data_IF_068920477837
#
_entry.id   IF_068920477837
#
_cell.length_a   1.000
_cell.length_b   1.000
_cell.length_c   1.000
_cell.angle_alpha   90.00
_cell.angle_beta   90.00
_cell.angle_gamma   90.00
#
_symmetry.space_group_name_H-M   'P 1'
#
loop_
_entity.id
_entity.type
_entity.pdbx_description
1 polymer ?
#
# COMPACT_ATOMS: atom_id res chain seq x y z
N UNK A 1 34.76 23.67 -21.41
CA UNK A 1 33.96 23.84 -20.92
C UNK A 1 32.94 23.02 -19.75
N UNK A 2 33.10 21.62 -19.24
CA UNK A 2 32.54 20.68 -19.08
C UNK A 2 31.34 21.09 -17.87
N UNK A 3 30.08 20.98 -17.98
CA UNK A 3 28.82 21.41 -17.25
C UNK A 3 29.09 20.69 -15.69
N UNK A 4 29.30 20.72 -14.48
CA UNK A 4 29.33 19.55 -13.91
C UNK A 4 27.98 19.23 -13.69
N UNK A 5 27.62 18.39 -13.80
CA UNK A 5 26.09 17.55 -13.09
C UNK A 5 25.62 17.33 -11.86
N UNK A 6 24.90 17.47 -11.23
CA UNK A 6 24.52 17.66 -9.99
C UNK A 6 24.35 15.69 -9.90
N UNK A 7 24.88 15.84 -8.22
CA UNK A 7 24.60 14.47 -7.49
C UNK A 7 23.43 13.87 -7.18
N UNK A 8 23.09 12.99 -7.94
CA UNK A 8 21.80 11.73 -7.97
C UNK A 8 22.26 10.42 -7.62
N UNK A 9 21.50 10.02 -7.03
CA UNK A 9 21.40 8.41 -6.51
C UNK A 9 21.23 7.38 -7.73
N UNK A 10 21.48 6.17 -7.61
CA UNK A 10 21.02 5.16 -8.48
C UNK A 10 19.26 5.00 -8.90
N UNK A 11 18.36 5.21 -8.04
CA UNK A 11 17.11 5.23 -8.03
C UNK A 11 16.65 6.20 -8.79
N UNK A 12 17.68 7.71 -8.19
CA UNK A 12 16.94 8.99 -8.99
C UNK A 12 17.02 8.78 -10.47
N UNK A 13 17.97 7.94 -10.59
CA UNK A 13 18.69 7.76 -12.08
C UNK A 13 17.79 7.34 -12.91
N UNK A 14 17.15 5.58 -12.44
CA UNK A 14 16.82 4.76 -12.94
C UNK A 14 15.27 5.52 -13.78
N UNK A 15 14.99 6.33 -13.00
CA UNK A 15 13.97 7.17 -12.75
C UNK A 15 13.70 8.35 -13.71
N UNK A 16 14.49 8.68 -13.68
CA UNK A 16 14.80 10.16 -14.45
C UNK A 16 15.10 9.93 -15.63
N UNK A 17 15.84 9.10 -16.36
CA UNK A 17 16.41 7.96 -17.16
C UNK A 17 15.10 7.58 -18.12
N UNK A 18 14.43 6.84 -17.52
CA UNK A 18 13.30 6.67 -17.61
C UNK A 18 12.03 7.70 -17.63
N UNK A 19 12.05 8.62 -17.29
CA UNK A 19 11.11 9.53 -17.26
C UNK A 19 11.81 10.73 -18.44
N UNK A 20 12.79 10.58 -18.64
CA UNK A 20 13.37 11.31 -20.27
C UNK A 20 12.82 10.32 -21.49
N UNK A 21 13.24 8.98 -21.06
CA UNK A 21 12.83 7.95 -22.30
C UNK A 21 11.35 7.88 -22.79
N UNK A 22 10.66 8.05 -21.64
CA UNK A 22 8.90 7.71 -21.47
C UNK A 22 8.76 8.98 -21.89
N UNK A 23 9.36 10.50 -21.17
CA UNK A 23 8.67 11.82 -21.40
C UNK A 23 9.40 12.43 -23.01
N UNK A 24 9.83 11.60 -24.00
CA UNK A 24 10.10 12.11 -25.28
C UNK A 24 9.37 11.04 -26.36
N UNK A 25 9.20 10.03 -25.88
CA UNK A 25 8.81 8.66 -27.22
C UNK A 25 7.21 9.00 -26.34
N UNK A 26 6.84 8.55 -25.70
CA UNK A 26 5.14 8.72 -24.59
C UNK A 26 4.80 10.03 -24.54
N UNK A 27 5.36 11.28 -24.64
CA UNK A 27 4.61 12.42 -24.86
C UNK A 27 3.66 12.95 -25.92
N UNK A 28 3.33 11.69 -26.89
CA UNK A 28 2.15 12.41 -27.06
C UNK A 28 0.90 11.43 -26.91
N UNK A 29 1.26 10.96 -25.90
CA UNK A 29 -0.13 9.50 -25.77
C UNK A 29 -0.05 9.65 -24.34
N UNK A 30 -1.43 9.67 -24.07
CA UNK A 30 -2.02 9.83 -22.28
C UNK A 30 -1.45 7.81 -21.19
N UNK A 31 -0.90 8.26 -20.72
CA UNK A 31 -0.41 7.21 -19.94
C UNK A 31 -0.30 7.67 -18.41
N UNK A 32 -1.09 6.52 -17.56
CA UNK A 32 -0.92 6.62 -16.20
C UNK A 32 0.67 6.06 -15.68
N UNK A 33 1.35 6.88 -14.88
CA UNK A 33 2.25 6.81 -14.13
C UNK A 33 2.00 6.42 -13.11
N UNK A 34 2.76 5.27 -11.60
CA UNK A 34 2.27 4.77 -10.87
C UNK A 34 4.07 4.88 -9.96
N UNK A 35 3.95 5.48 -8.84
CA UNK A 35 4.73 5.59 -7.81
C UNK A 35 4.54 5.77 -6.85
N UNK A 36 5.62 4.77 -5.69
CA UNK A 36 5.29 4.28 -4.62
C UNK A 36 4.73 5.17 -3.61
N UNK A 37 4.78 6.36 -3.63
CA UNK A 37 4.02 7.95 -2.94
C UNK A 37 3.29 8.61 -3.64
N UNK A 38 2.49 9.76 -3.11
CA UNK A 38 2.33 10.46 -3.41
C UNK A 38 2.82 11.71 -3.79
N UNK A 39 4.10 12.08 -2.93
CA UNK A 39 5.13 12.64 -2.65
C UNK A 39 6.02 12.95 -4.36
N UNK A 40 6.48 11.30 -4.77
CA UNK A 40 6.99 11.12 -5.89
C UNK A 40 5.99 10.92 -6.82
N UNK A 41 4.74 11.30 -6.76
CA UNK A 41 3.83 11.25 -7.90
C UNK A 41 4.39 12.82 -8.26
N UNK A 42 3.94 13.57 -7.59
CA UNK A 42 4.01 15.34 -7.34
C UNK A 42 5.82 15.00 -8.26
N UNK A 43 6.78 15.22 -7.35
CA UNK A 43 8.23 14.99 -8.44
C UNK A 43 8.29 14.41 -9.33
N UNK A 44 7.58 13.31 -10.01
CA UNK A 44 7.56 13.01 -11.51
C UNK A 44 6.76 14.08 -12.28
N UNK A 45 5.80 14.06 -12.09
CA UNK A 45 4.49 15.67 -12.64
C UNK A 45 5.44 16.87 -12.92
N UNK A 46 5.98 17.01 -11.68
CA UNK A 46 6.79 18.10 -11.94
C UNK A 46 8.15 18.13 -12.99
N UNK A 47 8.75 17.28 -12.93
CA UNK A 47 9.95 16.78 -13.76
C UNK A 47 9.40 17.18 -14.90
N UNK A 48 7.84 16.09 -15.83
CA UNK A 48 7.27 15.86 -16.72
C UNK A 48 7.05 17.20 -17.26
N UNK A 49 6.35 18.15 -16.38
CA UNK A 49 6.25 19.34 -17.00
C UNK A 49 7.08 20.19 -17.42
N UNK A 50 8.18 20.52 -16.27
CA UNK A 50 9.83 20.74 -16.86
C UNK A 50 10.07 20.68 -18.43
N UNK A 51 9.65 19.29 -18.57
CA UNK A 51 10.41 18.60 -19.59
C UNK A 51 8.98 19.12 -20.87
N UNK A 52 8.27 20.12 -20.44
CA UNK A 52 7.05 20.36 -21.56
C UNK A 52 5.84 19.81 -21.96
N UNK A 53 5.66 18.51 -20.78
CA UNK A 53 5.23 17.58 -20.68
C UNK A 53 3.33 18.07 -20.31
N UNK A 54 2.26 17.71 -20.78
CA UNK A 54 1.17 17.68 -19.82
C UNK A 54 0.86 16.88 -18.78
N UNK A 55 1.14 17.21 -16.95
CA UNK A 55 1.02 16.24 -16.07
C UNK A 55 -0.20 16.76 -15.27
N UNK A 56 -0.84 15.63 -14.76
CA UNK A 56 -1.81 15.64 -14.01
C UNK A 56 -1.40 14.27 -12.47
N UNK A 57 -1.40 15.48 -11.40
CA UNK A 57 -1.26 14.10 -10.26
C UNK A 57 -2.49 13.93 -9.93
N UNK A 58 -2.90 12.73 -9.82
CA UNK A 58 -4.08 12.24 -9.05
C UNK A 58 -4.01 11.61 -7.33
N UNK A 59 -4.95 12.47 -6.75
CA UNK A 59 -4.90 12.48 -5.36
C UNK A 59 -5.95 11.48 -4.65
N UNK A 60 -5.63 10.78 -4.04
CA UNK A 60 -6.64 10.18 -3.18
C UNK A 60 -7.40 11.22 -2.42
N UNK A 61 -8.74 10.31 -1.94
CA UNK A 61 -9.79 10.84 -1.03
C UNK A 61 -9.21 11.33 0.36
N UNK A 62 -8.00 11.01 0.78
CA UNK A 62 -7.67 11.43 1.70
C UNK A 62 -6.55 12.17 1.85
N UNK A 63 -6.05 12.39 0.90
CA UNK A 63 -4.83 13.71 0.68
C UNK A 63 -5.75 14.46 1.14
N UNK A 64 -4.89 15.81 1.13
CA UNK A 64 -5.01 17.29 1.76
C UNK A 64 -5.56 18.02 -0.09
N UNK A 65 -6.54 18.86 0.41
CA UNK A 65 -6.81 19.51 -1.29
C UNK A 65 -6.05 20.52 -1.16
N UNK A 66 -5.52 20.77 -2.71
CA UNK A 66 -4.36 21.86 -2.93
C UNK A 66 -5.08 23.12 -2.97
N UNK A 67 -6.65 23.34 -2.85
CA UNK A 67 -7.28 24.48 -2.86
C UNK A 67 -7.86 25.01 -1.35
N UNK A 68 -7.82 23.59 -0.47
CA UNK A 68 -7.94 24.06 0.98
C UNK A 68 -6.84 22.65 1.53
N UNK A 69 -6.12 23.47 2.03
CA UNK A 69 -5.04 22.62 2.49
C UNK A 69 -5.44 21.84 3.93
N UNK A 70 -6.28 22.62 4.70
CA UNK A 70 -7.01 22.00 6.26
C UNK A 70 -8.03 21.12 5.77
N UNK A 71 -8.35 20.85 4.49
CA UNK A 71 -9.58 20.13 4.13
C UNK A 71 -9.23 18.47 3.34
N UNK A 72 -9.69 17.54 3.44
CA UNK A 72 -9.30 16.27 2.85
C UNK A 72 -10.15 16.42 1.11
N UNK A 73 -9.83 15.75 -0.10
CA UNK A 73 -10.14 15.46 -1.40
C UNK A 73 -11.50 15.37 -1.45
N UNK A 74 -11.95 14.49 -0.19
CA UNK A 74 -13.72 13.65 -0.34
C UNK A 74 -13.96 14.59 1.12
N UNK A 75 -15.17 15.08 0.95
CA UNK A 75 -16.10 16.31 2.44
C UNK A 75 -16.36 14.36 3.45
N UNK A 76 -16.35 13.57 2.67
CA UNK A 76 -17.07 12.18 3.69
C UNK A 76 -15.70 11.49 4.15
N UNK A 77 -15.20 11.82 4.17
CA UNK A 77 -13.57 10.80 4.49
C UNK A 77 -13.66 9.78 5.27
N UNK A 78 -14.61 9.74 6.50
CA UNK A 78 -14.69 8.78 7.70
C UNK A 78 -15.58 7.26 6.83
N UNK A 79 -16.77 8.02 6.64
CA UNK A 79 -17.39 7.10 5.86
C UNK A 79 -17.03 6.52 4.27
N UNK A 80 -16.22 6.89 3.62
CA UNK A 80 -15.85 6.40 2.95
C UNK A 80 -14.48 5.84 2.80
N UNK A 81 -13.42 5.63 4.16
CA UNK A 81 -12.66 4.96 4.60
C UNK A 81 -13.11 3.51 5.30
N UNK A 82 -14.33 3.72 5.90
CA UNK A 82 -15.05 2.29 6.38
C UNK A 82 -15.25 1.57 5.14
N UNK A 83 -16.59 2.16 4.04
CA UNK A 83 -16.59 1.91 3.45
C UNK A 83 -15.24 0.85 1.99
N UNK A 84 -14.28 1.81 2.00
CA UNK A 84 -13.30 0.90 1.50
C UNK A 84 -12.71 -0.33 2.07
N UNK A 85 -12.42 -0.13 3.00
CA UNK A 85 -12.15 -1.71 4.19
C UNK A 85 -13.30 -2.55 4.11
N UNK A 86 -14.42 -2.22 3.89
CA UNK A 86 -15.04 -3.75 4.04
C UNK A 86 -15.69 -3.39 1.98
N UNK A 87 -14.38 -2.97 1.15
CA UNK A 87 -14.45 -3.10 -0.21
C UNK A 87 -15.65 -2.85 -1.10
N UNK A 88 -16.66 -1.77 -0.14
CA UNK A 88 -17.67 -1.78 -1.35
C UNK A 88 -17.24 -0.69 -3.00
N UNK A 89 -18.07 -0.73 -3.62
CA UNK A 89 -18.01 0.42 -4.56
C UNK A 89 -18.09 1.81 -4.04
N UNK A 90 -16.98 1.98 -4.16
CA UNK A 90 -16.89 3.58 -3.40
C UNK A 90 -17.95 4.44 -3.98
N UNK A 91 -17.52 4.35 -5.48
CA UNK A 91 -18.26 5.46 -6.50
C UNK A 91 -19.84 4.93 -6.27
N UNK A 92 -19.98 3.65 -6.28
CA UNK A 92 -21.54 3.67 -6.33
C UNK A 92 -22.42 3.98 -5.27
N UNK A 93 -21.58 3.82 -4.01
CA UNK A 93 -22.22 3.67 -2.46
C UNK A 93 -22.14 5.13 -2.24
N UNK A 94 -20.62 5.72 -2.13
CA UNK A 94 -21.08 7.02 -2.11
C UNK A 94 -20.84 8.53 -2.68
N UNK A 95 -20.73 8.29 -3.52
CA UNK A 95 -20.10 9.74 -4.85
C UNK A 95 -22.05 9.36 -5.82
N UNK A 96 -21.76 8.59 -6.61
CA UNK A 96 -23.04 8.30 -7.63
C UNK A 96 -23.39 7.35 -8.17
N UNK A 97 -24.86 6.89 -8.14
CA UNK A 97 -25.08 5.32 -8.98
C UNK A 97 -25.96 5.91 -9.61
N UNK A 98 -26.23 6.80 -11.13
CA UNK A 98 -27.13 6.83 -11.55
C UNK A 98 -28.50 7.40 -11.51
N UNK A 99 -28.76 6.82 -10.15
CA UNK A 99 -30.57 6.95 -9.54
C UNK A 99 -30.01 8.11 -8.03
N UNK A 100 -28.58 8.36 -7.69
CA UNK A 100 -28.53 9.65 -6.65
C UNK A 100 -27.35 9.74 -6.46
N UNK A 101 -26.89 11.20 -6.17
CA UNK A 101 -25.92 11.58 -6.18
C UNK A 101 -24.93 12.28 -4.67
N UNK A 102 -24.33 11.96 -4.25
CA UNK A 102 -23.56 12.99 -3.02
C UNK A 102 -24.08 14.01 -2.78
N UNK A 103 -24.46 14.95 -2.21
CA UNK A 103 -24.62 16.14 -1.41
C UNK A 103 -23.28 16.76 -1.52
N UNK A 104 -22.18 16.63 -1.96
CA UNK A 104 -21.14 17.16 -1.63
C UNK A 104 -20.49 17.23 -3.25
N UNK A 105 -21.29 16.76 -4.31
CA UNK A 105 -20.65 16.38 -5.64
C UNK A 105 -20.23 16.95 -6.21
N UNK A 106 -20.93 18.52 -6.76
CA UNK A 106 -20.53 20.06 -7.05
C UNK A 106 -19.28 20.41 -6.19
N UNK A 107 -18.83 20.37 -5.22
CA UNK A 107 -18.14 21.05 -4.60
C UNK A 107 -16.66 20.02 -4.37
N UNK A 108 -16.87 18.66 -4.56
CA UNK A 108 -15.89 17.51 -4.14
C UNK A 108 -14.75 17.77 -4.89
N UNK A 109 -13.58 18.20 -4.66
CA UNK A 109 -12.28 18.29 -4.88
C UNK A 109 -11.84 16.92 -5.18
N UNK A 110 -12.01 15.78 -4.36
CA UNK A 110 -11.84 14.30 -5.48
C UNK A 110 -12.38 14.22 -6.45
N UNK A 111 -13.86 14.24 -6.89
CA UNK A 111 -14.67 14.19 -8.44
C UNK A 111 -14.38 14.97 -9.43
N UNK A 112 -13.90 16.56 -8.89
CA UNK A 112 -13.52 17.32 -10.27
C UNK A 112 -12.11 17.09 -10.66
N UNK A 113 -11.06 16.41 -10.02
CA UNK A 113 -10.02 15.68 -10.66
C UNK A 113 -10.05 14.90 -11.86
N UNK A 114 -11.34 14.24 -12.31
CA UNK A 114 -11.94 13.58 -13.56
C UNK A 114 -12.77 14.35 -14.37
N UNK A 115 -12.70 15.15 -14.05
CA UNK A 115 -13.02 16.05 -15.31
C UNK A 115 -12.48 15.95 -16.75
N UNK A 116 -13.37 16.59 -17.93
CA UNK A 116 -12.59 16.09 -19.14
C UNK A 116 -11.38 17.03 -19.29
N UNK A 117 -11.64 18.52 -18.68
CA UNK A 117 -10.62 19.37 -18.83
C UNK A 117 -9.27 19.25 -18.27
N UNK A 118 -9.31 18.09 -17.40
CA UNK A 118 -8.20 17.86 -15.95
C UNK A 118 -7.85 16.24 -16.78
N UNK A 119 -8.02 16.05 -17.33
CA UNK A 119 -7.88 14.90 -17.75
C UNK A 119 -6.70 14.28 -19.19
N UNK A 120 -6.37 15.70 -19.69
CA UNK A 120 -5.08 15.88 -20.70
C UNK A 120 -4.04 15.33 -20.44
N UNK A 121 -3.77 14.50 -20.97
CA UNK A 121 -1.87 14.23 -20.72
C UNK A 121 -1.63 12.95 -19.63
N UNK A 122 -0.39 13.11 -18.82
CA UNK A 122 -0.27 11.71 -18.58
C UNK A 122 -0.84 12.04 -17.11
N UNK A 123 -1.18 10.94 -15.91
CA UNK A 123 -1.27 10.69 -14.66
C UNK A 123 -0.83 10.11 -14.24
N UNK A 124 -0.17 10.58 -12.62
CA UNK A 124 0.82 10.11 -11.68
C UNK A 124 0.07 9.96 -10.57
N UNK A 125 0.13 8.67 -10.49
CA UNK A 125 -0.62 8.05 -8.95
C UNK A 125 -0.25 6.75 -8.08
N UNK A 126 0.11 7.33 -6.92
CA UNK A 126 0.36 6.47 -6.34
C UNK A 126 0.58 4.45 -5.89
N UNK A 127 0.78 4.24 -6.32
CA UNK A 127 1.13 2.70 -6.72
C UNK A 127 -0.20 1.88 -6.04
N UNK A 128 -0.80 2.42 -4.91
CA UNK A 128 -1.98 2.31 -3.87
C UNK A 128 -3.14 2.02 -4.77
N UNK A 129 -3.24 2.67 -5.93
CA UNK A 129 -4.30 2.55 -6.78
C UNK A 129 -4.08 1.76 -7.96
N UNK A 130 -2.92 0.94 -8.04
CA UNK A 130 -2.90 0.23 -9.18
C UNK A 130 -3.87 -1.16 -9.27
N UNK A 131 -4.44 -1.37 -8.23
CA UNK A 131 -5.58 -2.83 -8.18
C UNK A 131 -7.29 -1.56 -8.24
N UNK A 132 -6.80 -0.54 -7.99
CA UNK A 132 -8.12 -0.01 -8.47
C UNK A 132 -8.63 0.61 -9.97
N UNK A 133 -10.07 0.40 -10.54
CA UNK A 133 -10.41 0.64 -11.60
C UNK A 133 -10.12 2.31 -11.75
N UNK A 134 -9.84 2.49 -13.04
CA UNK A 134 -9.75 4.12 -13.04
C UNK A 134 -10.94 4.82 -13.08
N UNK A 135 -11.66 5.61 -12.55
CA UNK A 135 -12.83 6.15 -12.90
C UNK A 135 -13.64 6.29 -13.98
N UNK A 136 -12.73 6.79 -14.70
CA UNK A 136 -12.90 7.42 -15.70
C UNK A 136 -12.78 6.62 -17.21
N UNK A 137 -13.26 6.80 -18.21
CA UNK A 137 -12.88 6.64 -19.53
C UNK A 137 -11.07 6.69 -20.31
N UNK A 138 -10.58 6.70 -19.32
CA UNK A 138 -8.97 7.11 -19.24
C UNK A 138 -8.16 5.89 -20.19
N UNK A 139 -8.25 6.10 -21.72
CA UNK A 139 -7.50 5.09 -22.76
C UNK A 139 -6.29 5.62 -22.43
N UNK A 140 -5.50 4.76 -21.48
CA UNK A 140 -4.25 5.13 -21.68
C UNK A 140 -3.00 3.84 -22.28
N UNK A 141 -2.20 4.46 -23.39
CA UNK A 141 -1.33 3.13 -23.94
C UNK A 141 -0.51 2.20 -23.39
N UNK A 142 -0.46 2.76 -22.17
CA UNK A 142 1.03 1.91 -21.80
C UNK A 142 0.48 1.95 -19.99
N UNK A 143 0.77 1.49 -19.46
CA UNK A 143 0.73 1.76 -17.52
C UNK A 143 2.33 1.58 -16.94
N UNK A 144 2.94 2.59 -16.25
CA UNK A 144 4.75 2.45 -15.77
C UNK A 144 4.15 2.66 -14.20
N UNK A 145 5.08 1.56 -13.70
CA UNK A 145 4.84 1.67 -12.29
C UNK A 145 6.55 1.52 -12.02
N UNK A 146 6.78 2.60 -11.41
CA UNK A 146 8.15 2.64 -10.45
C UNK A 146 8.26 1.49 -9.27
N UNK A 147 8.93 1.82 -9.09
CA UNK A 147 10.05 0.38 -7.73
C UNK A 147 8.52 -0.33 -7.83
N UNK A 148 8.98 -1.47 -6.31
CA UNK A 148 8.37 -2.48 -5.92
C UNK A 148 7.05 -2.51 -5.69
N UNK A 149 5.75 -3.10 -6.38
CA UNK A 149 4.31 -3.02 -5.91
C UNK A 149 3.73 -3.96 -5.52
N UNK A 150 4.26 -5.14 -5.70
CA UNK A 150 4.06 -6.71 -5.30
C UNK A 150 3.05 -6.55 -4.38
N UNK A 151 3.56 -5.95 -3.09
CA UNK A 151 3.54 -6.06 -1.51
C UNK A 151 2.19 -5.71 -1.38
N UNK A 152 1.84 -4.35 -2.19
CA UNK A 152 0.72 -4.12 -2.33
C UNK A 152 -0.62 -4.79 -2.75
N UNK A 153 -0.36 -5.75 -3.49
CA UNK A 153 -1.10 -6.68 -4.15
C UNK A 153 -1.60 -7.95 -3.18
N UNK A 154 -1.12 -8.00 -1.91
CA UNK A 154 -1.35 -9.10 -1.08
C UNK A 154 -2.08 -8.20 0.28
N UNK A 155 -2.72 -9.11 0.78
CA UNK A 155 -3.24 -8.77 2.05
C UNK A 155 -3.68 -9.68 3.26
N UNK A 156 -3.27 -9.61 4.02
CA UNK A 156 -3.09 -10.57 5.23
C UNK A 156 -4.31 -10.38 6.08
N UNK A 157 -4.98 -11.91 6.65
CA UNK A 157 -5.77 -11.20 7.55
C UNK A 157 -5.50 -12.70 8.75
N UNK A 158 -5.77 -12.37 10.08
CA UNK A 158 -5.95 -13.78 10.47
C UNK A 158 -7.17 -14.10 11.65
N UNK A 159 -8.06 -15.32 11.63
CA UNK A 159 -8.79 -15.24 11.84
C UNK A 159 -8.90 -16.55 12.74
N UNK A 160 -9.49 -16.28 13.92
CA UNK A 160 -9.84 -17.15 15.20
C UNK A 160 -10.69 -18.84 14.73
N UNK A 161 -9.68 -19.37 14.85
CA UNK A 161 -10.21 -21.27 14.63
C UNK A 161 -12.04 -21.23 14.82
N UNK A 162 -12.22 -20.67 16.47
CA UNK A 162 -13.31 -21.01 16.58
C UNK A 162 -14.80 -20.01 15.99
N UNK A 163 -14.56 -18.63 15.73
CA UNK A 163 -14.99 -17.98 14.59
C UNK A 163 -15.01 -18.54 13.24
N UNK A 164 -14.04 -19.06 13.07
CA UNK A 164 -14.38 -19.66 11.47
C UNK A 164 -15.41 -20.92 11.23
N UNK A 165 -15.39 -21.89 12.92
CA UNK A 165 -16.09 -22.76 12.98
C UNK A 165 -18.08 -22.54 12.94
N UNK A 166 -17.90 -21.60 13.41
CA UNK A 166 -19.33 -21.12 13.53
C UNK A 166 -20.37 -20.82 12.59
N UNK A 167 -21.78 -21.30 12.70
CA UNK A 167 -22.89 -21.56 11.93
C UNK A 167 -22.78 -19.88 11.21
N UNK A 168 -22.95 -19.91 9.79
CA UNK A 168 -23.04 -18.48 8.90
C UNK A 168 -24.30 -17.89 9.20
N UNK A 169 -24.56 -17.39 10.37
CA UNK A 169 -26.20 -16.70 10.79
C UNK A 169 -26.84 -15.78 9.84
N UNK A 170 -25.62 -15.36 9.51
CA UNK A 170 -25.78 -14.19 8.54
C UNK A 170 -25.86 -14.27 6.78
N UNK A 171 -26.29 -15.66 6.08
CA UNK A 171 -26.85 -16.16 5.22
C UNK A 171 -28.04 -16.08 5.51
N UNK A 172 -29.23 -15.80 4.49
CA UNK A 172 -30.64 -16.10 4.13
C UNK A 172 -30.32 -17.28 3.85
N UNK A 173 -31.90 -18.34 4.18
CA UNK A 173 -32.67 -19.35 3.85
C UNK A 173 -33.39 -19.42 2.53
N UNK A 174 -34.20 -17.50 2.34
CA UNK A 174 -35.52 -17.51 1.93
C UNK A 174 -35.72 -17.14 0.97
N UNK A 175 -35.83 -17.36 -0.03
CA UNK A 175 -36.31 -16.00 -1.00
C UNK A 175 -36.96 -14.84 -0.97
N UNK A 176 -37.13 -13.83 -1.34
CA UNK A 176 -37.40 -12.47 -1.34
C UNK A 176 -39.14 -12.41 -1.11
N UNK A 177 -39.72 -13.80 -1.71
CA UNK A 177 -40.98 -14.49 -1.61
C UNK A 177 -41.30 -15.19 -0.08
N UNK A 178 -40.15 -15.43 0.34
CA UNK A 178 -40.50 -16.40 1.53
C UNK A 178 -40.26 -17.79 1.52
N UNK A 179 -39.56 -17.91 0.11
CA UNK A 179 -39.69 -19.78 -0.36
C UNK A 179 -38.42 -19.83 0.53
N UNK A 180 -38.36 -20.99 0.99
CA UNK A 180 -36.95 -21.66 1.69
C UNK A 180 -35.84 -22.56 -0.20
N UNK A 181 -35.00 -22.15 0.00
CA UNK A 181 -33.96 -22.44 -0.98
C UNK A 181 -33.50 -23.59 -0.64
N UNK A 182 -34.01 -25.02 -0.87
CA UNK A 182 -33.26 -26.18 -0.18
C UNK A 182 -31.66 -26.28 -0.89
N UNK A 183 -31.41 -25.81 -2.17
CA UNK A 183 -29.99 -26.57 -2.61
C UNK A 183 -29.39 -25.37 -1.48
N UNK A 184 -29.87 -24.23 -1.50
CA UNK A 184 -28.84 -23.17 -0.89
C UNK A 184 -28.73 -23.37 0.94
N UNK A 185 -29.55 -24.15 1.35
CA UNK A 185 -29.40 -24.85 2.57
C UNK A 185 -28.35 -25.97 2.36
N UNK A 186 -28.13 -27.01 1.28
CA UNK A 186 -27.81 -28.02 1.21
C UNK A 186 -26.23 -27.63 1.18
N UNK A 187 -25.87 -26.39 0.88
CA UNK A 187 -24.80 -25.80 -0.07
C UNK A 187 -24.21 -25.14 1.21
N UNK A 188 -24.77 -25.01 2.22
CA UNK A 188 -24.42 -24.27 3.32
C UNK A 188 -23.94 -25.17 4.48
N UNK A 189 -24.89 -26.37 4.86
CA UNK A 189 -24.12 -27.54 5.34
C UNK A 189 -23.21 -27.78 5.49
N UNK A 190 -22.59 -28.14 3.77
CA UNK A 190 -21.65 -28.49 3.34
C UNK A 190 -20.57 -27.61 3.63
N UNK A 191 -20.57 -26.57 3.25
CA UNK A 191 -19.51 -25.82 3.36
C UNK A 191 -19.19 -25.38 5.32
N UNK A 192 -20.36 -25.79 5.78
CA UNK A 192 -19.74 -25.24 7.57
C UNK A 192 -19.04 -26.91 7.58
N UNK A 193 -20.03 -27.89 7.38
CA UNK A 193 -18.63 -29.58 7.24
C UNK A 193 -17.42 -29.18 7.12
N UNK A 194 -17.12 -28.45 5.60
CA UNK A 194 -15.91 -28.14 4.87
C UNK A 194 -15.06 -27.60 6.11
N UNK A 195 -15.55 -26.31 6.26
CA UNK A 195 -14.90 -25.78 7.71
C UNK A 195 -14.36 -26.12 8.71
N UNK A 196 -15.03 -27.57 9.22
CA UNK A 196 -14.49 -28.02 10.27
C UNK A 196 -13.97 -29.17 9.99
N UNK A 197 -13.65 -29.60 8.65
CA UNK A 197 -12.50 -30.16 8.56
C UNK A 197 -11.33 -29.63 8.24
N UNK A 198 -11.39 -28.43 7.42
CA UNK A 198 -10.18 -28.03 6.97
C UNK A 198 -9.42 -27.68 8.59
N UNK A 199 -10.14 -27.02 9.62
CA UNK A 199 -9.50 -26.66 11.22
C UNK A 199 -8.84 -27.95 11.23
N UNK A 200 -9.60 -29.07 11.61
CA UNK A 200 -9.34 -30.40 12.38
C UNK A 200 -8.10 -31.05 11.36
N UNK A 201 -7.84 -30.19 10.18
CA UNK A 201 -6.73 -31.11 9.15
C UNK A 201 -5.40 -30.47 9.30
N UNK A 202 -5.76 -28.52 9.93
CA UNK A 202 -4.67 -27.31 10.31
C UNK A 202 -4.22 -28.13 11.12
N UNK A 203 -5.06 -28.36 12.51
CA UNK A 203 -4.94 -28.75 14.17
C UNK A 203 -3.87 -30.20 14.21
N UNK A 204 -4.52 -30.94 13.19
CA UNK A 204 -3.50 -32.05 13.24
C UNK A 204 -2.11 -32.66 12.55
N UNK A 205 -2.22 -31.20 11.94
CA UNK A 205 -0.84 -30.96 11.14
C UNK A 205 -1.06 -31.79 9.54
N UNK A 206 -2.33 -32.45 9.47
CA UNK A 206 -2.63 -33.18 8.06
C UNK A 206 -2.50 -32.31 6.69
N UNK A 207 -2.06 -32.84 5.47
CA UNK A 207 -2.53 -31.86 4.39
C UNK A 207 -3.68 -31.21 4.43
N UNK A 208 -4.24 -30.32 4.19
CA UNK A 208 -5.58 -29.40 4.02
C UNK A 208 -5.80 -29.84 1.97
N UNK A 209 -4.67 -29.68 1.66
CA UNK A 209 -5.24 -30.25 -0.18
C UNK A 209 -5.76 -31.80 -0.52
N UNK A 210 -5.26 -32.58 0.63
CA UNK A 210 -5.86 -33.59 0.53
C UNK A 210 -7.26 -33.78 0.86
N UNK A 211 -7.68 -33.03 1.38
CA UNK A 211 -9.29 -32.82 1.74
C UNK A 211 -9.94 -33.21 0.47
N UNK A 212 -11.66 -33.87 0.54
CA UNK A 212 -12.49 -34.68 -0.17
C UNK A 212 -12.78 -33.76 -1.59
N UNK A 213 -12.54 -32.50 -1.13
CA UNK A 213 -13.04 -31.40 -1.97
C UNK A 213 -12.20 -30.94 -3.37
N UNK A 214 -13.15 -30.67 -4.37
CA UNK A 214 -12.64 -30.46 -5.44
C UNK A 214 -12.44 -28.48 -5.16
N UNK A 215 -11.60 -28.66 -6.60
CA UNK A 215 -11.39 -26.92 -6.98
C UNK A 215 -12.83 -26.18 -7.01
N UNK A 216 -13.55 -26.58 -7.86
CA UNK A 216 -14.90 -26.25 -8.07
C UNK A 216 -15.56 -26.39 -6.68
N UNK A 217 -15.28 -27.22 -5.68
CA UNK A 217 -16.30 -26.77 -4.46
C UNK A 217 -16.30 -26.21 -3.77
N UNK A 218 -14.94 -25.66 -3.63
CA UNK A 218 -14.01 -24.65 -2.93
C UNK A 218 -14.19 -23.32 -3.44
N UNK A 219 -14.68 -23.53 -4.91
CA UNK A 219 -15.17 -21.96 -5.67
C UNK A 219 -16.47 -21.91 -5.00
N UNK A 220 -17.50 -22.89 -5.21
CA UNK A 220 -18.40 -22.95 -4.88
C UNK A 220 -19.01 -22.19 -3.06
N UNK A 221 -18.08 -22.96 -2.45
CA UNK A 221 -18.08 -22.22 -1.09
C UNK A 221 -17.79 -20.26 -0.86
N UNK A 222 -16.31 -20.71 -1.81
CA UNK A 222 -15.84 -18.89 -1.58
C UNK A 222 -17.42 -18.14 -2.15
N UNK A 223 -17.89 -18.43 -3.70
CA UNK A 223 -19.40 -17.97 -3.79
C UNK A 223 -20.46 -18.14 -2.80
N UNK A 224 -20.85 -18.99 -2.11
CA UNK A 224 -21.61 -18.79 -1.13
C UNK A 224 -21.35 -17.98 0.16
N UNK A 225 -20.03 -18.00 0.36
CA UNK A 225 -19.49 -17.24 1.72
C UNK A 225 -19.60 -15.45 0.94
N UNK A 226 -19.13 -15.06 0.03
CA UNK A 226 -19.50 -13.83 -0.90
C UNK A 226 -21.11 -13.55 -1.29
N UNK A 227 -21.73 -14.56 -1.13
CA UNK A 227 -23.33 -14.48 -1.71
C UNK A 227 -23.80 -13.89 -0.44
N UNK A 228 -23.31 -14.06 0.43
CA UNK A 228 -23.94 -13.50 2.23
C UNK A 228 -23.76 -11.56 2.08
N UNK A 229 -22.67 -11.11 1.06
CA UNK A 229 -22.27 -9.76 1.07
C UNK A 229 -23.90 -8.94 0.56
N UNK A 230 -24.22 -9.96 -0.38
CA UNK A 230 -25.34 -9.33 -1.59
C UNK A 230 -26.80 -9.15 -0.67
N UNK A 231 -27.05 -9.98 0.58
CA UNK A 231 -27.94 -9.78 1.54
C UNK A 231 -27.76 -8.48 2.26
N UNK A 232 -26.40 -7.83 2.48
CA UNK A 232 -26.78 -6.61 3.28
C UNK A 232 -26.82 -5.38 2.18
N UNK A 233 -27.91 -4.58 2.48
CA UNK A 233 -27.96 -3.26 2.26
C UNK A 233 -26.59 -2.39 2.01
N UNK A 234 -25.96 -2.02 0.60
CA UNK A 234 -25.29 -1.00 0.36
C UNK A 234 -25.69 0.10 1.30
N UNK A 235 -24.62 1.29 1.44
CA UNK A 235 -24.55 2.45 1.82
C UNK A 235 -25.53 3.39 0.03
N UNK A 236 -26.41 4.40 -0.03
CA UNK A 236 -26.68 5.01 -1.12
C UNK A 236 -26.25 6.33 -1.13
N UNK A 237 -25.66 6.92 -2.04
CA UNK A 237 -25.00 8.44 -2.11
C UNK A 237 -26.12 9.85 -1.31
N UNK A 238 -27.06 9.98 -1.59
CA UNK A 238 -28.07 10.16 -0.92
C UNK A 238 -28.60 10.59 0.59
N UNK A 239 -28.25 9.03 1.40
CA UNK A 239 -28.91 8.81 2.53
C UNK A 239 -27.61 9.61 3.30
N UNK A 240 -28.45 10.49 4.68
CA UNK A 240 -27.49 11.05 5.45
C UNK A 240 -26.53 10.52 6.00
N UNK A 241 -25.52 10.69 6.71
CA UNK A 241 -24.11 10.62 7.45
C UNK A 241 -24.51 9.48 8.33
N UNK A 242 -25.41 9.79 9.01
CA UNK A 242 -25.89 9.12 10.05
C UNK A 242 -26.35 7.77 9.75
N UNK A 243 -27.41 7.44 8.56
CA UNK A 243 -27.81 6.26 8.26
C UNK A 243 -26.59 5.54 7.55
N UNK A 244 -25.59 6.23 6.80
CA UNK A 244 -24.41 5.20 5.90
C UNK A 244 -24.20 5.22 7.13
N UNK A 245 -23.52 5.56 8.23
CA UNK A 245 -22.16 5.13 9.14
C UNK A 245 -23.42 4.05 9.91
N UNK A 246 -24.99 4.17 9.94
CA UNK A 246 -25.59 3.16 10.75
C UNK A 246 -25.21 1.26 10.04
N UNK A 247 -25.11 2.02 8.88
CA UNK A 247 -25.27 0.58 7.52
C UNK A 247 -24.38 0.01 7.77
N UNK A 248 -23.01 0.76 7.51
CA UNK A 248 -21.87 0.11 7.38
C UNK A 248 -20.92 -0.33 8.79
N UNK A 249 -21.70 0.31 10.05
CA UNK A 249 -21.89 -0.39 11.55
C UNK A 249 -22.00 -2.09 11.14
N UNK A 250 -23.56 -2.11 10.76
CA UNK A 250 -23.65 -3.53 10.63
C UNK A 250 -23.38 -4.23 9.33
N UNK A 251 -22.96 -3.60 8.37
CA UNK A 251 -22.29 -4.43 7.06
C UNK A 251 -20.05 -4.79 7.87
N UNK A 252 -19.59 -3.77 8.69
CA UNK A 252 -18.67 -4.12 9.13
C UNK A 252 -18.44 -5.49 9.87
N UNK A 253 -19.46 -5.63 10.74
CA UNK A 253 -19.55 -6.57 11.52
C UNK A 253 -20.03 -7.96 10.58
N UNK A 254 -20.38 -8.36 9.83
CA UNK A 254 -20.96 -9.26 8.75
C UNK A 254 -19.95 -8.93 7.97
N UNK A 255 -19.79 -8.41 7.03
CA UNK A 255 -18.57 -8.34 5.76
C UNK A 255 -17.23 -8.26 6.44
N UNK A 256 -16.86 -8.33 7.36
CA UNK A 256 -15.59 -8.76 7.69
C UNK A 256 -15.11 -10.06 8.05
N UNK A 257 -16.43 -11.26 8.37
CA UNK A 257 -15.91 -12.44 8.40
C UNK A 257 -16.49 -12.75 7.12
N UNK A 258 -17.35 -12.01 6.42
CA UNK A 258 -17.79 -13.19 4.87
C UNK A 258 -16.67 -13.18 3.91
N UNK A 259 -15.85 -12.05 3.57
CA UNK A 259 -14.93 -11.72 2.72
C UNK A 259 -13.57 -12.62 2.82
N UNK A 260 -13.11 -12.22 3.93
CA UNK A 260 -12.13 -13.30 4.63
C UNK A 260 -12.18 -14.62 4.22
N UNK A 261 -13.29 -15.15 5.12
CA UNK A 261 -13.98 -16.38 5.03
C UNK A 261 -13.89 -17.47 3.68
N UNK A 262 -14.42 -16.31 2.63
CA UNK A 262 -14.20 -16.72 1.00
C UNK A 262 -12.65 -17.17 0.69
N UNK A 263 -11.73 -15.99 0.90
CA UNK A 263 -10.25 -15.88 0.88
C UNK A 263 -9.83 -17.20 1.08
N UNK A 264 -9.99 -17.89 2.23
CA UNK A 264 -9.35 -19.37 2.75
C UNK A 264 -10.04 -20.51 1.52
N UNK A 265 -11.27 -20.13 1.27
CA UNK A 265 -11.69 -21.10 0.18
C UNK A 265 -11.20 -20.87 -1.13
N UNK A 266 -10.92 -19.42 -1.98
CA UNK A 266 -10.35 -19.47 -2.84
C UNK A 266 -8.88 -20.26 -3.16
N UNK A 267 -7.93 -19.69 -1.72
CA UNK A 267 -6.69 -20.02 -2.32
C UNK A 267 -6.45 -21.57 -1.83
N UNK A 268 -7.17 -22.49 -0.92
CA UNK A 268 -7.51 -23.53 -1.50
C UNK A 268 -7.93 -23.98 -2.82
N UNK A 269 -8.85 -23.90 -3.40
CA UNK A 269 -9.13 -23.70 -5.17
C UNK A 269 -7.88 -23.21 -5.99
N UNK A 270 -6.96 -21.95 -5.42
CA UNK A 270 -6.50 -22.21 -6.44
C UNK A 270 -5.37 -23.19 -6.61
N UNK A 271 -4.76 -23.52 -4.95
CA UNK A 271 -3.72 -24.36 -4.81
C UNK A 271 -4.03 -25.69 -5.66
N UNK A 272 -5.05 -26.45 -5.65
CA UNK A 272 -5.74 -27.40 -6.30
C UNK A 272 -5.72 -27.56 -7.52
N UNK A 273 -5.98 -26.21 -8.28
CA UNK A 273 -6.16 -26.32 -10.00
C UNK A 273 -4.44 -25.85 -10.33
N UNK A 274 -3.71 -25.56 -9.32
CA UNK A 274 -2.47 -25.54 -9.89
C UNK A 274 -1.50 -26.63 -9.23
N UNK A 275 -1.85 -27.66 -9.27
CA UNK A 275 -1.28 -28.87 -8.50
C UNK A 275 -0.47 -28.89 -7.23
N UNK A 276 -0.57 -27.92 -6.44
CA UNK A 276 0.57 -27.69 -5.73
C UNK A 276 0.40 -28.84 -4.81
N UNK A 277 1.39 -29.28 -4.04
CA UNK A 277 1.60 -30.39 -3.03
C UNK A 277 1.74 -29.59 -1.80
N UNK A 278 2.03 -28.08 -1.32
CA UNK A 278 1.97 -27.02 -0.04
C UNK A 278 1.28 -25.74 -0.08
N UNK A 279 1.16 -25.16 0.48
CA UNK A 279 -0.22 -24.28 0.31
C UNK A 279 0.57 -23.04 1.88
N UNK A 280 1.56 -22.11 1.28
CA UNK A 280 2.06 -21.03 2.01
C UNK A 280 0.89 -20.01 2.33
N UNK A 281 0.15 -19.54 1.62
CA UNK A 281 -0.95 -18.54 1.62
C UNK A 281 -1.76 -18.98 2.67
N UNK A 282 -2.12 -19.74 3.31
CA UNK A 282 -2.92 -20.71 4.58
C UNK A 282 -1.86 -21.19 5.71
N UNK A 283 -1.64 -21.16 6.83
CA UNK A 283 -1.07 -21.48 7.78
C UNK A 283 -1.86 -20.96 9.28
N UNK A 284 -1.79 -22.11 9.83
CA UNK A 284 -2.03 -21.90 11.23
C UNK A 284 -1.01 -21.28 12.22
N UNK A 285 -1.71 -20.51 13.16
CA UNK A 285 -0.88 -19.51 13.89
C UNK A 285 -1.57 -19.55 15.27
N UNK A 286 -0.30 -19.11 16.38
CA UNK A 286 -0.65 -19.01 17.21
C UNK A 286 -0.74 -17.60 17.41
N UNK A 287 -2.11 -16.71 17.87
CA UNK A 287 -2.28 -15.34 17.90
C UNK A 287 -2.33 -14.83 19.13
N UNK A 288 -1.49 -14.43 20.27
CA UNK A 288 -1.63 -14.00 21.36
C UNK A 288 -2.35 -15.00 22.45
N UNK A 289 -1.85 -16.17 22.25
CA UNK A 289 -2.12 -17.51 22.82
C UNK A 289 -3.28 -18.23 22.40
N UNK A 290 -3.95 -17.85 21.25
CA UNK A 290 -5.12 -18.47 20.83
C UNK A 290 -4.73 -18.96 19.37
N UNK A 291 -5.36 -19.94 18.39
CA UNK A 291 -5.46 -20.64 17.51
C UNK A 291 -6.09 -19.90 16.64
N UNK A 292 -5.38 -19.60 15.25
CA UNK A 292 -6.24 -18.65 14.25
C UNK A 292 -5.22 -18.85 12.56
N UNK A 293 -6.22 -19.12 11.76
CA UNK A 293 -5.81 -19.30 10.27
C UNK A 293 -5.59 -18.08 9.95
N UNK A 294 -3.85 -17.42 9.40
CA UNK A 294 -3.52 -16.74 8.71
C UNK A 294 -3.76 -16.78 6.98
N UNK A 295 -4.51 -16.07 6.55
CA UNK A 295 -4.46 -15.97 5.33
C UNK A 295 -3.86 -14.97 4.43
N UNK A 296 -3.25 -15.16 3.10
CA UNK A 296 -3.03 -14.33 2.32
C UNK A 296 -3.54 -14.70 0.95
N UNK A 297 -4.74 -12.94 0.86
CA UNK A 297 -5.29 -12.84 -0.21
C UNK A 297 -4.04 -11.92 -1.26
N UNK A 298 -4.34 -12.48 -2.31
CA UNK A 298 -3.60 -11.91 -3.62
C UNK A 298 -4.88 -11.64 -4.42
N UNK A 299 -4.54 -9.89 -4.64
CA UNK A 299 -5.95 -9.57 -5.51
C UNK A 299 -5.57 -9.38 -7.02
N UNK A 300 -6.34 -9.68 -8.27
CA UNK A 300 -6.11 -9.53 -9.19
C UNK A 300 -5.85 -8.10 -9.79
N UNK A 301 -4.99 -8.28 -10.40
CA UNK A 301 -4.88 -7.15 -11.66
C UNK A 301 -5.78 -7.00 -12.34
N UNK A 302 -6.16 -5.67 -12.09
CA UNK A 302 -7.34 -5.51 -13.36
C UNK A 302 -7.40 -4.61 -13.97
N UNK A 303 -6.53 -4.78 -14.40
CA UNK A 303 -6.05 -3.12 -15.70
C UNK A 303 -5.87 -3.90 -16.82
N UNK A 304 -6.44 -2.98 -17.88
CA UNK A 304 -6.17 -4.04 -19.29
C UNK A 304 -4.97 -3.13 -19.85
N UNK A 305 -4.26 -2.62 -19.66
CA UNK A 305 -2.95 -1.70 -20.67
C UNK A 305 -1.67 -2.89 -20.18
N UNK A 306 -1.16 -2.80 -21.42
CA UNK A 306 0.56 -3.33 -21.32
C UNK A 306 0.97 -2.56 -20.15
N UNK A 307 1.94 -3.42 -19.62
CA UNK A 307 2.75 -2.89 -17.77
C UNK A 307 4.08 -2.55 -18.11
N UNK A 308 4.66 -1.33 -18.00
CA UNK A 308 6.22 -1.34 -17.91
C UNK A 308 6.35 -0.86 -16.64
N UNK A 309 7.07 -1.84 -15.76
CA UNK A 309 7.80 -1.98 -14.48
C UNK A 309 9.07 -1.86 -14.73
N UNK A 310 9.72 -1.09 -13.56
CA UNK A 310 11.06 -0.11 -13.39
C UNK A 310 11.33 -0.67 -12.01
N UNK A 311 11.55 -1.34 -12.00
CA UNK A 311 12.32 -1.72 -10.54
C UNK A 311 13.71 -2.67 -10.45
N UNK A 312 14.72 -1.96 -9.54
CA UNK A 312 16.11 -2.76 -9.77
C UNK A 312 16.17 -3.96 -8.98
N UNK A 313 14.92 -4.55 -8.32
CA UNK A 313 14.98 -5.63 -7.52
C UNK A 313 13.44 -6.37 -7.76
N UNK A 314 13.34 -6.36 -9.01
CA UNK A 314 12.19 -7.47 -10.10
C UNK A 314 12.67 -8.65 -9.88
N UNK A 315 11.72 -9.51 -9.25
CA UNK A 315 12.14 -10.93 -9.18
C UNK A 315 10.91 -11.31 -10.03
N UNK A 316 11.39 -12.28 -11.06
CA UNK A 316 10.59 -12.95 -12.07
C UNK A 316 9.42 -13.82 -11.39
N UNK A 317 9.94 -14.66 -10.26
CA UNK A 317 9.47 -15.93 -9.79
C UNK A 317 7.94 -15.17 -9.15
N UNK A 318 8.04 -13.95 -8.07
CA UNK A 318 7.33 -12.97 -7.53
C UNK A 318 6.45 -12.27 -8.58
N UNK A 319 6.86 -12.21 -9.50
CA UNK A 319 5.78 -11.56 -10.83
C UNK A 319 5.35 -12.23 -11.49
N UNK A 320 5.43 -13.61 -11.59
CA UNK A 320 4.75 -14.66 -11.88
C UNK A 320 3.59 -15.14 -11.07
N UNK A 321 4.10 -15.29 -9.72
CA UNK A 321 3.37 -15.65 -8.87
C UNK A 321 2.00 -14.96 -8.34
N UNK A 322 2.18 -13.25 -9.28
CA UNK A 322 1.10 -12.52 -9.36
C UNK A 322 0.01 -12.51 -10.46
N UNK A 323 0.10 -13.50 -11.44
CA UNK A 323 -0.16 -13.58 -12.66
C UNK A 323 0.31 -12.48 -13.72
N UNK A 324 1.00 -12.22 -13.58
CA UNK A 324 1.79 -10.99 -14.67
C UNK A 324 2.42 -11.37 -15.28
N UNK A 325 2.04 -11.49 -16.99
CA UNK A 325 2.09 -12.21 -18.07
C UNK A 325 3.85 -11.29 -18.57
N UNK A 326 4.95 -11.94 -18.50
CA UNK A 326 6.41 -11.30 -18.68
C UNK A 326 6.36 -11.51 -20.20
N UNK A 327 6.14 -10.26 -20.65
CA UNK A 327 6.89 -10.32 -22.27
C UNK A 327 8.29 -10.02 -22.32
N UNK A 328 8.81 -9.23 -21.69
CA UNK A 328 10.46 -9.38 -22.36
C UNK A 328 10.54 -8.62 -20.78
N UNK A 329 12.44 -8.71 -20.44
CA UNK A 329 12.78 -8.00 -19.19
C UNK A 329 14.26 -7.45 -20.04
N UNK A 330 14.13 -6.40 -19.55
CA UNK A 330 15.92 -5.78 -19.84
C UNK A 330 16.45 -5.59 -18.57
N UNK A 331 18.08 -5.63 -18.64
CA UNK A 331 18.45 -5.51 -17.64
C UNK A 331 19.38 -4.02 -17.85
N UNK A 332 19.51 -3.03 -17.15
CA UNK A 332 19.94 -1.94 -17.22
C UNK A 332 21.13 -1.93 -16.35
N UNK A 333 22.38 -1.46 -16.67
CA UNK A 333 23.56 -1.50 -16.25
C UNK A 333 23.79 -0.10 -16.06
N UNK A 334 23.56 0.42 -14.69
CA UNK A 334 23.72 1.80 -14.26
C UNK A 334 25.57 1.61 -13.68
N UNK A 335 25.99 2.70 -13.94
CA UNK A 335 27.02 3.25 -13.17
C UNK A 335 27.39 3.77 -11.95
N UNK A 336 27.80 2.82 -11.15
CA UNK A 336 27.57 3.34 -10.07
C UNK A 336 27.96 4.86 -9.05
N UNK A 337 27.18 5.83 -8.69
CA UNK A 337 27.32 7.08 -8.48
C UNK A 337 27.95 6.97 -7.06
N UNK A 338 27.75 6.22 -6.49
CA UNK A 338 28.29 6.25 -4.65
C UNK A 338 28.81 4.22 -4.31
N UNK A 339 30.23 4.12 -3.46
CA UNK A 339 30.76 3.62 -3.56
C UNK A 339 30.04 2.66 -2.05
N UNK A 340 28.93 1.64 -1.85
CA UNK A 340 28.39 1.44 -0.24
C UNK A 340 29.09 0.43 -0.09
N UNK A 341 29.74 0.41 1.62
CA UNK A 341 30.17 0.20 2.14
C UNK A 341 29.14 -1.00 2.87
N UNK A 342 29.05 -2.38 3.24
CA UNK A 342 28.09 -2.65 3.78
C UNK A 342 28.65 -3.87 5.20
N UNK A 343 28.24 -3.18 6.48
CA UNK A 343 29.26 -3.47 7.36
C UNK A 343 28.62 -4.30 8.15
N UNK A 344 29.00 -5.89 8.12
CA UNK A 344 27.94 -6.72 9.03
C UNK A 344 28.71 -7.71 10.22
N UNK A 345 28.37 -6.41 11.02
CA UNK A 345 29.17 -6.80 12.70
C UNK A 345 27.79 -7.31 13.34
N UNK A 346 26.77 -6.88 13.11
CA UNK A 346 25.61 -7.38 13.83
C UNK A 346 24.43 -7.54 13.56
N UNK A 347 23.60 -8.32 13.87
CA UNK A 347 21.84 -8.73 13.69
C UNK A 347 21.40 -7.18 13.85
N UNK A 348 20.75 -6.35 12.81
CA UNK A 348 20.08 -5.26 12.90
C UNK A 348 18.42 -5.59 12.69
N UNK A 349 17.46 -6.07 13.46
CA UNK A 349 15.96 -6.22 13.18
C UNK A 349 15.51 -4.84 13.20
N UNK A 350 14.74 -4.55 13.04
CA UNK A 350 13.86 -3.33 13.18
C UNK A 350 13.10 -3.70 14.87
N UNK A 351 12.72 -4.69 15.19
CA UNK A 351 12.04 -4.94 16.49
C UNK A 351 13.54 -4.77 17.19
N UNK A 352 14.61 -5.47 17.00
CA UNK A 352 15.75 -5.38 18.12
C UNK A 352 16.05 -3.99 18.26
N UNK A 353 16.19 -3.03 17.44
CA UNK A 353 16.50 -1.53 17.46
C UNK A 353 15.22 -0.81 17.78
N UNK A 354 14.18 -1.11 17.74
CA UNK A 354 13.07 -0.63 18.73
C UNK A 354 12.85 -0.86 20.68
N UNK A 355 13.37 -2.10 20.77
CA UNK A 355 13.64 -2.51 22.02
C UNK A 355 14.81 -2.49 22.91
N UNK A 356 15.74 -2.45 22.01
CA UNK A 356 17.15 -2.64 22.72
C UNK A 356 17.82 -1.37 22.58
N UNK A 357 17.84 -0.24 24.14
CA UNK A 357 18.67 0.67 24.04
C UNK A 357 19.92 0.25 23.75
N UNK A 358 20.56 -0.44 24.78
CA UNK A 358 22.35 -1.04 24.48
C UNK A 358 22.55 -1.25 23.06
N UNK A 359 21.71 -1.65 22.19
CA UNK A 359 22.12 -2.09 20.99
C UNK A 359 21.84 -0.59 19.95
N UNK A 360 21.18 0.08 19.98
CA UNK A 360 20.80 1.40 19.34
C UNK A 360 22.62 2.26 20.13
N UNK A 361 22.75 2.50 20.83
CA UNK A 361 23.78 2.95 21.46
C UNK A 361 25.19 2.34 20.83
N UNK A 362 25.36 1.45 20.73
CA UNK A 362 26.49 0.73 19.76
C UNK A 362 26.37 1.19 18.83
N UNK A 363 25.05 1.35 18.20
CA UNK A 363 25.23 2.08 16.32
C UNK A 363 25.60 3.63 16.42
N UNK A 364 25.33 4.09 17.49
CA UNK A 364 25.59 5.55 17.59
C UNK A 364 27.15 5.67 17.85
N UNK A 365 27.96 4.65 17.94
CA UNK A 365 29.77 4.59 18.47
C UNK A 365 29.73 4.55 17.34
N UNK A 366 29.17 3.44 16.15
CA UNK A 366 29.87 3.22 14.78
C UNK A 366 29.03 4.34 13.48
N UNK A 367 28.26 5.09 14.17
CA UNK A 367 27.62 6.23 13.25
C UNK A 367 29.11 7.46 13.61
N UNK A 368 29.22 7.18 15.25
CA UNK A 368 30.09 8.65 15.39
C UNK A 368 31.67 8.17 14.98
N UNK A 369 31.99 7.43 14.97
CA UNK A 369 33.57 6.80 14.60
C UNK A 369 33.55 6.89 12.46
N UNK A 370 32.35 6.37 12.07
CA UNK A 370 32.63 6.91 10.85
C UNK A 370 32.40 7.82 10.16
N UNK A 371 31.43 9.09 11.15
CA UNK A 371 31.54 11.00 10.72
C UNK A 371 32.98 10.96 11.36
N UNK A 372 33.45 10.31 12.38
CA UNK A 372 34.98 11.31 12.45
C UNK A 372 36.22 10.55 11.25
N UNK A 373 35.56 9.31 10.96
CA UNK A 373 36.64 9.00 9.63
C UNK A 373 36.47 9.87 8.56
N UNK A 374 35.39 10.12 8.29
CA UNK A 374 34.96 11.20 6.99
C UNK A 374 35.57 12.41 7.51
N UNK A 375 35.54 13.00 8.78
CA UNK A 375 35.91 14.21 8.87
C UNK A 375 37.26 14.59 8.88
N UNK A 376 38.86 13.01 9.30
CA UNK A 376 39.56 12.67 8.72
C UNK A 376 39.76 13.19 7.23
N UNK A 377 39.21 12.36 6.85
CA UNK A 377 39.26 12.01 5.17
C UNK A 377 38.67 13.10 4.46
N UNK A 378 37.64 13.43 3.34
CA UNK A 378 37.83 14.09 2.14
C UNK A 378 36.45 14.62 2.33
N UNK A 379 35.68 14.60 3.63
CA UNK A 379 34.31 15.56 3.87
C UNK A 379 33.41 15.43 3.39
N UNK A 380 33.34 14.52 2.76
CA UNK A 380 32.11 13.74 2.08
C UNK A 380 30.77 14.24 2.53
N UNK A 381 30.91 13.84 3.75
CA UNK A 381 29.48 13.86 4.53
C UNK A 381 29.35 12.16 4.74
N UNK A 382 28.96 11.73 5.98
CA UNK A 382 27.97 10.49 6.23
C UNK A 382 26.50 10.44 5.90
N UNK A 383 26.44 9.49 5.58
CA UNK A 383 24.39 9.35 5.33
C UNK A 383 24.21 8.19 5.61
N UNK A 384 23.29 8.45 6.65
CA UNK A 384 22.73 7.28 7.67
C UNK A 384 21.36 6.87 7.41
N UNK A 385 21.20 5.42 6.30
CA UNK A 385 19.20 5.57 6.68
C UNK A 385 18.85 4.35 7.55
N UNK A 386 18.02 4.90 8.17
CA UNK A 386 16.83 3.88 9.38
C UNK A 386 15.29 4.60 9.03
N UNK A 387 14.40 3.16 9.39
CA UNK A 387 13.07 3.59 9.78
C UNK A 387 12.81 4.91 10.16
N UNK A 388 11.96 5.79 10.24
CA UNK A 388 11.37 7.16 11.04
C UNK A 388 11.49 6.63 12.49
N UNK A 389 10.38 5.44 12.85
CA UNK A 389 10.41 5.03 14.41
C UNK A 389 11.63 4.69 14.99
N UNK A 390 12.47 4.00 14.41
CA UNK A 390 14.29 3.70 15.33
C UNK A 390 14.86 4.93 14.74
N UNK A 391 14.78 6.05 14.22
CA UNK A 391 15.37 7.37 14.28
C UNK A 391 14.80 8.32 15.38
N UNK A 392 13.51 7.88 15.78
CA UNK A 392 13.07 8.86 16.66
C UNK A 392 13.40 7.95 18.07
N UNK A 393 13.47 6.74 18.22
CA UNK A 393 14.39 6.81 19.37
C UNK A 393 15.57 6.62 19.71
N UNK A 394 16.56 6.86 18.32
CA UNK A 394 17.87 7.03 18.13
C UNK A 394 17.60 9.03 19.03
N UNK A 395 16.84 9.75 18.95
CA UNK A 395 16.57 10.78 19.26
C UNK A 395 16.08 11.15 20.84
N UNK A 396 14.98 10.62 21.23
CA UNK A 396 14.64 10.05 22.88
C UNK A 396 15.89 9.25 23.26
N UNK A 397 16.44 8.87 23.28
CA UNK A 397 17.73 8.06 23.91
C UNK A 397 19.00 9.02 24.03
N UNK A 398 18.84 10.78 23.32
CA UNK A 398 19.79 11.81 23.29
C UNK A 398 18.97 12.55 24.56
N UNK A 399 17.93 12.50 25.11
CA UNK A 399 17.12 12.88 25.59
C UNK A 399 16.78 14.14 25.33
N UNK A 400 16.53 14.02 23.48
CA UNK A 400 14.98 15.19 23.03
C UNK A 400 13.88 14.53 23.59
N UNK A 401 13.27 15.71 23.70
CA UNK A 401 11.35 14.85 24.26
C UNK A 401 10.60 15.36 22.65
N UNK A 402 9.43 14.70 22.55
CA UNK A 402 8.72 14.99 21.23
C UNK A 402 7.48 14.95 21.77
N UNK A 403 7.09 14.52 22.99
CA UNK A 403 5.40 15.15 23.59
C UNK A 403 5.17 16.66 23.42
N UNK A 404 6.36 17.79 23.12
CA UNK A 404 6.10 19.03 22.61
C UNK A 404 5.52 19.21 21.14
N UNK A 405 6.25 17.91 19.93
CA UNK A 405 6.24 18.08 19.03
C UNK A 405 4.82 17.43 18.47
N UNK A 406 4.20 16.48 19.10
CA UNK A 406 2.82 15.94 19.01
C UNK A 406 1.54 16.67 18.33
N UNK A 407 1.36 18.43 18.75
CA UNK A 407 0.57 19.34 18.14
C UNK A 407 1.13 19.77 16.70
N UNK A 408 2.61 19.84 16.97
CA UNK A 408 3.34 20.73 15.61
C UNK A 408 3.15 19.44 14.45
N UNK A 409 3.28 18.44 14.68
CA UNK A 409 3.24 17.26 13.47
C UNK A 409 2.01 17.28 12.62
N UNK A 410 1.02 17.83 13.25
CA UNK A 410 -0.36 17.58 12.94
C UNK A 410 -0.70 18.64 11.67
N UNK A 411 -0.06 20.01 11.52
CA UNK A 411 -0.44 21.05 10.85
C UNK A 411 0.03 21.76 9.96
N UNK A 412 1.22 22.23 10.55
CA UNK A 412 2.13 22.54 9.02
C UNK A 412 3.31 22.10 8.95
N UNK A 413 3.24 21.54 7.35
CA UNK A 413 4.30 21.29 6.43
C UNK A 413 4.15 22.10 4.90
N UNK A 414 3.21 23.64 4.68
CA UNK A 414 2.50 23.93 3.83
C UNK A 414 3.72 25.01 2.86
N UNK A 415 4.97 25.48 4.11
CA UNK A 415 5.63 26.62 3.79
C UNK A 415 6.74 26.59 4.26
N UNK A 416 7.83 26.16 3.26
CA UNK A 416 9.51 26.16 3.34
C UNK A 416 10.20 26.52 2.28
N UNK A 417 9.65 27.63 1.39
CA UNK A 417 9.92 28.11 0.34
C UNK A 417 11.17 29.49 0.42
N UNK A 418 11.42 29.90 1.54
CA UNK A 418 12.62 30.97 2.08
C UNK A 418 13.53 30.80 3.19
N UNK A 419 14.85 30.17 2.77
CA UNK A 419 15.85 30.50 3.17
C UNK A 419 16.92 29.50 3.03
N UNK A 420 18.07 30.27 2.61
CA UNK A 420 19.41 29.40 2.57
C UNK A 420 19.52 28.50 1.36
N UNK A 421 20.03 29.32 0.40
CA UNK A 421 20.39 28.58 -0.80
C UNK A 421 21.95 27.31 -0.48
N UNK A 422 21.27 26.29 -1.18
CA UNK A 422 22.02 24.93 -1.15
C UNK A 422 21.14 24.25 -1.20
N UNK A 423 21.71 23.11 -2.53
CA UNK A 423 20.78 21.99 -3.03
C UNK A 423 20.34 20.93 -2.11
N UNK A 424 19.49 20.39 -1.59
CA UNK A 424 19.02 19.77 -0.67
C UNK A 424 18.26 18.65 -1.35
N UNK A 425 18.65 17.21 -1.60
CA UNK A 425 17.90 15.91 -1.81
C UNK A 425 17.37 15.58 -0.84
N UNK A 426 16.14 15.25 -1.06
CA UNK A 426 15.42 14.26 0.36
C UNK A 426 15.73 12.47 -0.06
N UNK A 427 15.90 12.01 0.78
CA UNK A 427 15.72 10.76 1.54
C UNK A 427 15.21 11.10 3.10
N UNK A 428 14.58 9.75 3.76
CA UNK A 428 14.61 9.68 4.91
C UNK A 428 15.96 9.76 5.29
N UNK A 429 17.22 10.34 4.84
CA UNK A 429 18.92 10.45 6.11
C UNK A 429 19.01 11.43 6.85
N UNK A 430 19.63 11.12 8.16
CA UNK A 430 20.33 12.11 8.73
C UNK A 430 21.27 12.94 7.50
N UNK A 431 21.45 13.89 7.28
CA UNK A 431 22.69 14.59 6.59
C UNK A 431 23.07 15.27 8.30
N UNK A 432 24.17 14.50 8.89
CA UNK A 432 24.87 15.14 9.77
C UNK A 432 25.75 16.44 9.60
N UNK A 433 24.78 17.59 9.01
CA UNK A 433 25.92 18.36 8.15
C UNK A 433 26.90 19.23 9.61
N UNK A 434 27.73 19.51 9.74
CA UNK A 434 28.26 20.47 10.46
C UNK A 434 28.56 20.60 11.89
N UNK A 435 27.33 20.42 12.55
CA UNK A 435 27.17 20.83 13.93
C UNK A 435 27.18 20.22 15.44
N UNK A 436 28.17 20.81 16.32
CA UNK A 436 28.42 20.32 17.40
C UNK A 436 27.14 19.83 17.93
N UNK A 437 27.61 18.68 18.81
CA UNK A 437 26.54 17.99 19.93
C UNK A 437 25.09 19.38 20.54
N UNK A 438 25.82 20.04 20.87
CA UNK A 438 25.13 20.98 21.38
C UNK A 438 24.29 22.19 20.27
N UNK A 439 23.63 22.12 19.75
CA UNK A 439 22.85 22.49 18.65
C UNK A 439 22.09 22.50 17.87
N UNK A 440 21.38 20.77 17.83
CA UNK A 440 20.45 20.70 17.62
C UNK A 440 19.30 21.32 17.40
N UNK A 441 18.49 22.18 17.37
CA UNK A 441 17.55 23.04 17.84
C UNK A 441 16.21 22.39 16.94
N UNK A 442 15.42 22.55 17.53
CA UNK A 442 14.12 22.19 17.08
C UNK A 442 13.70 22.25 15.70
N UNK A 443 14.18 23.57 14.66
CA UNK A 443 14.10 24.17 13.19
C UNK A 443 14.80 22.78 12.45
N UNK A 444 15.45 21.98 12.80
CA UNK A 444 16.09 20.75 12.34
C UNK A 444 15.59 19.49 12.39
N UNK A 445 14.48 19.67 12.76
CA UNK A 445 13.91 18.00 13.10
C UNK A 445 12.63 18.27 12.23
N UNK A 446 12.14 19.51 11.69
CA UNK A 446 11.47 19.23 10.76
C UNK A 446 11.50 18.86 9.26
N UNK A 447 12.83 18.42 8.97
CA UNK A 447 13.08 17.56 7.89
C UNK A 447 12.98 16.00 8.04
N UNK A 448 12.48 15.27 8.54
CA UNK A 448 12.13 13.90 8.44
C UNK A 448 11.11 13.25 8.02
N UNK A 449 10.83 13.41 6.87
CA UNK A 449 10.06 12.51 5.46
C UNK A 449 9.78 11.11 5.88
N UNK A 450 8.39 10.93 5.85
CA UNK A 450 7.72 9.43 6.32
C UNK A 450 7.74 8.68 5.20
N UNK A 451 7.79 7.00 5.79
CA UNK A 451 7.67 5.81 5.45
C UNK A 451 6.73 5.01 6.19
N UNK A 452 5.74 4.76 6.51
CA UNK A 452 5.33 3.89 7.55
C UNK A 452 4.77 2.25 6.50
N UNK A 453 5.22 0.96 6.72
CA UNK A 453 5.40 0.35 6.18
C UNK A 453 6.05 -0.59 5.39
N UNK A 454 7.26 -1.56 5.64
CA UNK A 454 8.27 -2.42 4.91
C UNK A 454 9.25 -1.73 4.89
N UNK A 455 10.18 -2.06 5.81
CA UNK A 455 11.61 -2.87 5.37
C UNK A 455 12.39 -3.90 6.70
N UNK A 456 12.03 -5.01 6.42
CA UNK A 456 12.94 -6.35 7.07
C UNK A 456 14.16 -6.38 6.44
N UNK A 457 14.62 -5.13 5.91
CA UNK A 457 16.01 -5.31 5.59
C UNK A 457 17.07 -4.19 5.64
N UNK A 458 17.86 -3.99 6.72
CA UNK A 458 19.23 -3.07 6.75
C UNK A 458 20.36 -3.61 5.20
N UNK A 459 20.01 -2.43 4.28
CA UNK A 459 21.23 -1.99 3.42
C UNK A 459 22.39 -1.86 4.43
#
# INVERSE_FOLDING_TARGET
MRGEEPLASPRLWSAAACRRFAGRKLASAPSPFHAPTLSLCEEAADHARELGGTAHVIRGRFAPDPTEPDRQMCRKPALVARGIRLGLNIRESFCDNDAARCEHAQSCAWLRQFEPVQTAGHRYMASSYLGYPDPDTYDGVLRVVDETFWAQQLSFVTIGIDDFRLPRTFMKHFSRHGRKDEGRINAHADLIGAAHALVDALIAGRPVLELPYSAEEYRAFARLEYSAKADIAAPTPEQSEAEQMRLLACAEDVLRHVSWYASVWSCLADAKEAGRQTLERLKLVNDQGRMAIRVCRKHPSNHRQPLLLLDADADTEILEALDIDIQRTTHMVLRPNAEVVQIHDRRMTHGSLLRGRELREGWRRVIRREVLNDRVGKGSGVLVGASRKVVLRFFEDAGYDFDLVADFIGHDFGDAHALAGSQTHYFSCMAIAHQSPDTVNASHIARIGAQPFLVDTVV
#
